data_IF_748233190362
#
_entry.id   IF_748233190362
#
_cell.length_a   1.000
_cell.length_b   1.000
_cell.length_c   1.000
_cell.angle_alpha   90.00
_cell.angle_beta   90.00
_cell.angle_gamma   90.00
#
_symmetry.space_group_name_H-M   'P 1'
#
loop_
_entity.id
_entity.type
_entity.pdbx_description
1 polymer ?
#
# COMPACT_ATOMS: atom_id res chain seq x y z
N UNK A 1 -35.64 11.99 -12.39
CA UNK A 1 -34.41 12.41 -12.45
C UNK A 1 -33.31 11.62 -11.63
N UNK A 2 -32.97 10.71 -12.11
CA UNK A 2 -32.15 9.55 -11.91
C UNK A 2 -30.72 9.88 -12.47
N UNK A 3 -29.76 10.51 -11.56
CA UNK A 3 -28.54 10.67 -11.68
C UNK A 3 -27.91 8.97 -11.67
N UNK A 4 -27.83 8.56 -12.53
CA UNK A 4 -26.99 7.53 -12.94
C UNK A 4 -25.79 7.97 -13.30
N UNK A 5 -24.60 8.30 -12.77
CA UNK A 5 -23.21 8.38 -13.25
C UNK A 5 -22.33 7.50 -12.18
N UNK A 6 -21.66 6.90 -12.82
CA UNK A 6 -20.35 6.65 -12.54
C UNK A 6 -20.00 5.87 -13.97
N UNK A 7 -19.67 6.97 -14.71
CA UNK A 7 -19.15 6.08 -16.45
C UNK A 7 -17.28 5.85 -15.61
N UNK A 8 -16.71 5.20 -16.47
CA UNK A 8 -15.43 4.36 -16.60
C UNK A 8 -14.42 5.57 -16.16
N UNK A 9 -14.76 6.76 -16.99
CA UNK A 9 -13.64 8.07 -16.28
C UNK A 9 -13.56 8.34 -15.09
N UNK A 10 -14.73 8.17 -14.29
CA UNK A 10 -14.91 8.87 -12.90
C UNK A 10 -14.54 7.64 -11.90
N UNK A 11 -14.77 6.71 -12.35
CA UNK A 11 -14.24 5.31 -11.37
C UNK A 11 -12.44 5.00 -12.03
N UNK A 12 -12.10 6.08 -13.28
CA UNK A 12 -11.11 5.97 -13.23
C UNK A 12 -10.05 7.31 -12.14
N UNK A 13 -10.57 8.51 -11.84
CA UNK A 13 -10.45 9.38 -10.81
C UNK A 13 -10.35 8.77 -9.29
N UNK A 14 -11.37 7.91 -8.74
CA UNK A 14 -11.55 7.15 -7.98
C UNK A 14 -10.55 5.52 -7.96
N UNK A 15 -9.45 5.86 -8.72
CA UNK A 15 -8.71 4.81 -9.00
C UNK A 15 -7.48 4.67 -7.95
N UNK A 16 -7.64 3.79 -6.67
CA UNK A 16 -6.69 4.50 -5.64
C UNK A 16 -5.57 4.01 -5.94
N UNK A 17 -5.17 5.47 -6.11
CA UNK A 17 -3.49 5.66 -6.05
C UNK A 17 -1.96 4.32 -5.84
N UNK A 18 -1.62 3.83 -6.43
CA UNK A 18 -0.64 2.78 -5.90
C UNK A 18 0.92 3.49 -5.78
N UNK A 19 1.75 3.57 -4.65
CA UNK A 19 2.79 3.73 -5.21
C UNK A 19 3.81 3.35 -4.77
N UNK A 20 5.09 2.77 -5.02
CA UNK A 20 5.98 1.88 -5.04
C UNK A 20 7.60 2.43 -5.01
N UNK A 21 8.45 2.78 -4.18
CA UNK A 21 9.56 2.85 -4.27
C UNK A 21 10.86 2.76 -3.22
N UNK A 22 11.86 3.03 -3.44
CA UNK A 22 13.21 2.56 -2.90
C UNK A 22 13.61 4.02 -1.99
N UNK A 23 13.70 4.74 -0.99
CA UNK A 23 13.50 5.58 -0.42
C UNK A 23 15.18 5.14 0.42
N UNK A 24 16.06 5.41 0.09
CA UNK A 24 17.69 5.62 0.42
C UNK A 24 17.77 6.34 2.07
N UNK A 25 18.78 6.62 2.93
CA UNK A 25 18.27 6.97 3.90
C UNK A 25 19.35 8.60 4.25
N UNK A 26 19.67 8.66 2.60
CA UNK A 26 20.24 10.09 2.40
C UNK A 26 19.17 10.86 2.29
N UNK A 27 17.74 10.57 1.68
CA UNK A 27 16.42 11.22 0.91
C UNK A 27 16.56 11.03 -0.44
N UNK A 28 17.25 9.88 -1.08
CA UNK A 28 16.91 10.33 -2.37
C UNK A 28 15.77 8.60 -2.62
N UNK A 29 14.88 9.26 -3.59
CA UNK A 29 13.88 8.39 -4.10
C UNK A 29 14.12 7.76 -5.47
N UNK A 30 13.91 6.70 -5.58
CA UNK A 30 13.94 5.89 -7.03
C UNK A 30 12.52 5.15 -6.75
N UNK A 31 11.13 5.65 -7.33
CA UNK A 31 10.65 4.85 -8.42
C UNK A 31 10.81 3.48 -8.80
N UNK A 32 10.15 2.81 -8.06
CA UNK A 32 10.29 1.12 -8.68
C UNK A 32 8.76 0.98 -9.36
N UNK A 33 8.59 -0.31 -10.40
CA UNK A 33 7.16 -0.74 -11.16
C UNK A 33 6.26 -1.48 -10.52
N UNK A 34 5.32 -1.31 -10.49
CA UNK A 34 4.37 -1.75 -10.02
C UNK A 34 3.93 -3.58 -10.81
N UNK A 35 4.44 -4.13 -10.19
CA UNK A 35 4.51 -6.05 -11.34
C UNK A 35 2.49 -5.90 -11.46
N UNK A 36 1.90 -5.38 -10.58
CA UNK A 36 0.74 -5.34 -10.62
C UNK A 36 0.09 -4.69 -9.94
N UNK A 37 -1.20 -4.31 -10.52
CA UNK A 37 -2.42 -3.78 -8.98
C UNK A 37 -4.02 -3.81 -9.79
N UNK A 38 -5.10 -4.43 -8.59
CA UNK A 38 -5.92 -4.82 -8.71
C UNK A 38 -6.95 -3.82 -8.52
N UNK A 39 -7.73 -3.24 -8.62
CA UNK A 39 -9.13 -3.04 -8.48
C UNK A 39 -10.60 -3.41 -8.54
N UNK A 40 -10.74 -4.16 -7.78
CA UNK A 40 -12.32 -4.91 -8.00
C UNK A 40 -13.33 -4.81 -6.95
N UNK A 41 -14.99 -4.47 -7.10
CA UNK A 41 -15.42 -4.12 -6.32
C UNK A 41 -15.88 -5.94 -5.79
N UNK A 42 -16.03 -5.87 -4.53
CA UNK A 42 -16.20 -7.49 -4.04
C UNK A 42 -17.52 -7.63 -3.01
N UNK A 43 -18.30 -6.76 -3.27
CA UNK A 43 -19.78 -6.57 -2.93
C UNK A 43 -20.22 -5.71 -2.23
N UNK A 44 -21.61 -5.35 -1.57
CA UNK A 44 -22.01 -4.26 -1.07
C UNK A 44 -22.57 -4.36 1.01
N UNK A 45 -22.10 -3.22 1.19
CA UNK A 45 -21.85 -3.75 2.61
C UNK A 45 -23.60 -3.69 3.09
N UNK A 46 -24.17 -4.69 3.75
CA UNK A 46 -25.23 -4.79 3.86
C UNK A 46 -26.51 -3.80 4.43
N UNK A 47 -25.78 -3.31 5.29
CA UNK A 47 -26.17 -2.89 6.51
C UNK A 47 -26.45 -0.86 5.50
N UNK A 48 -25.51 -0.69 4.49
CA UNK A 48 -26.00 0.26 4.19
C UNK A 48 -25.61 0.64 2.52
N UNK A 49 -26.03 -0.81 2.07
CA UNK A 49 -26.00 -1.03 0.48
C UNK A 49 -25.22 -0.04 -0.18
N UNK A 50 -23.67 -0.28 0.47
CA UNK A 50 -22.79 0.59 -0.12
C UNK A 50 -22.17 -0.55 -0.89
N UNK A 51 -21.05 0.03 -1.65
CA UNK A 51 -20.04 -0.71 -2.72
C UNK A 51 -18.86 -0.79 -1.69
N UNK A 52 -18.42 -2.14 -1.74
CA UNK A 52 -17.07 -2.62 -0.70
C UNK A 52 -16.31 -2.75 -2.26
N UNK A 53 -14.90 -1.77 -2.12
CA UNK A 53 -14.03 -2.00 -2.63
C UNK A 53 -12.76 -2.74 -2.09
N UNK A 54 -11.91 -3.52 -3.01
CA UNK A 54 -10.78 -3.78 -2.36
C UNK A 54 -9.55 -3.25 -3.18
N UNK A 55 -8.28 -2.85 -2.86
CA UNK A 55 -7.37 -2.69 -3.75
C UNK A 55 -6.47 -3.62 -3.20
N UNK A 56 -5.05 -4.21 -4.38
CA UNK A 56 -4.33 -4.94 -4.41
C UNK A 56 -3.31 -4.90 -5.12
N UNK A 57 -1.93 -4.37 -4.50
CA UNK A 57 -0.83 -3.92 -5.03
C UNK A 57 0.76 -4.71 -4.90
N UNK A 58 1.42 -5.13 -6.34
CA UNK A 58 2.13 -6.28 -5.99
C UNK A 58 3.88 -5.13 -6.13
N UNK A 59 4.44 -5.20 -6.13
CA UNK A 59 5.64 -4.15 -6.21
C UNK A 59 7.09 -5.07 -6.13
N UNK A 60 7.88 -5.15 -7.04
CA UNK A 60 9.38 -5.66 -6.78
C UNK A 60 10.62 -4.60 -7.17
N UNK A 61 11.29 -5.04 -6.20
CA UNK A 61 13.21 -4.53 -6.50
C UNK A 61 13.67 -4.84 -7.52
N UNK A 62 14.11 -4.57 -8.37
CA UNK A 62 15.80 -5.34 -9.16
C UNK A 62 16.62 -4.15 -8.64
N UNK A 63 17.38 -3.90 -7.70
CA UNK A 63 18.62 -3.04 -7.87
C UNK A 63 19.39 -3.99 -8.57
N UNK A 64 20.59 -3.54 -9.56
CA UNK A 64 21.35 -4.18 -9.97
C UNK A 64 23.21 -3.64 -8.82
N UNK A 65 23.10 -4.62 -8.59
CA UNK A 65 24.59 -4.71 -8.21
C UNK A 65 25.58 -3.69 -8.12
N UNK A 66 26.04 -2.58 -7.61
CA UNK A 66 26.58 -1.74 -7.64
C UNK A 66 28.27 -1.92 -7.59
N UNK A 67 29.22 -1.62 -8.11
CA UNK A 67 30.74 -1.63 -7.95
C UNK A 67 31.37 -1.24 -6.66
N UNK A 68 30.61 -0.41 -5.91
CA UNK A 68 30.90 -0.03 -4.58
C UNK A 68 30.05 -0.65 -3.80
N UNK A 69 31.05 -1.62 -2.84
CA UNK A 69 30.98 -2.26 -1.69
C UNK A 69 30.27 -1.71 -0.48
N UNK A 70 30.00 -0.42 -0.44
CA UNK A 70 29.18 0.12 0.54
C UNK A 70 27.66 -0.10 1.09
N UNK A 71 26.78 -0.81 -0.48
CA UNK A 71 25.66 -0.77 -0.36
C UNK A 71 24.88 -2.27 -0.75
N UNK A 72 24.55 -2.88 -0.19
CA UNK A 72 24.05 -4.29 -1.09
C UNK A 72 23.17 -3.90 -1.59
N UNK A 73 23.42 -2.67 -3.14
CA UNK A 73 22.36 -3.31 -4.59
C UNK A 73 22.18 -4.18 -4.85
N UNK A 74 21.45 -4.68 -5.66
CA UNK A 74 21.48 -6.49 -5.51
C UNK A 74 19.87 -6.93 -5.12
N UNK A 75 19.37 -6.57 -4.19
CA UNK A 75 18.33 -6.95 -3.45
C UNK A 75 17.01 -7.12 -4.21
N UNK A 76 16.46 -8.59 -4.45
CA UNK A 76 15.60 -8.49 -5.21
C UNK A 76 14.48 -9.12 -4.15
N UNK A 77 12.80 -8.04 -4.33
CA UNK A 77 12.07 -8.31 -2.95
C UNK A 77 10.85 -8.35 -3.70
N UNK A 78 9.82 -9.19 -3.33
CA UNK A 78 8.07 -8.89 -3.47
C UNK A 78 7.76 -8.59 -2.33
N UNK A 79 7.08 -7.61 -2.06
CA UNK A 79 5.81 -6.59 -1.59
C UNK A 79 4.40 -6.79 -1.97
N UNK A 80 3.73 -7.29 -1.20
CA UNK A 80 2.16 -7.20 -1.58
C UNK A 80 1.57 -6.16 -0.65
N UNK A 81 0.91 -5.24 -0.92
CA UNK A 81 -0.19 -4.72 -0.23
C UNK A 81 -1.75 -4.34 -0.33
N UNK A 82 -2.41 -4.65 0.25
CA UNK A 82 -4.06 -4.95 0.15
C UNK A 82 -5.01 -3.73 1.48
N UNK A 83 -5.50 -3.24 0.76
CA UNK A 83 -6.63 -2.42 1.06
C UNK A 83 -7.96 -2.73 0.85
N UNK A 84 -8.90 -2.79 1.82
CA UNK A 84 -10.24 -2.96 1.61
C UNK A 84 -11.22 -1.71 2.36
N UNK A 85 -12.10 -0.91 1.39
CA UNK A 85 -12.93 -0.09 1.95
C UNK A 85 -14.18 0.04 1.54
N UNK A 86 -15.10 0.60 2.60
CA UNK A 86 -16.84 0.81 1.61
C UNK A 86 -16.85 2.14 1.64
N UNK A 87 -17.30 2.33 -0.30
CA UNK A 87 -17.50 3.43 -0.39
C UNK A 87 -18.69 4.19 -0.57
N UNK A 88 -18.56 5.16 0.97
CA UNK A 88 -19.90 5.52 1.22
C UNK A 88 -20.53 7.14 0.73
N UNK A 89 -21.08 7.53 0.76
CA UNK A 89 -21.57 8.90 -0.17
C UNK A 89 -20.48 9.90 0.52
N UNK A 90 -20.05 10.90 -0.20
CA UNK A 90 -19.46 11.94 0.51
C UNK A 90 -18.17 11.87 1.30
N UNK A 91 -17.76 12.45 1.89
CA UNK A 91 -16.58 12.51 3.09
C UNK A 91 -16.10 11.39 4.09
N UNK A 92 -17.13 10.38 3.64
CA UNK A 92 -17.47 8.84 4.96
C UNK A 92 -16.81 7.04 4.54
N UNK A 93 -15.97 7.77 3.82
CA UNK A 93 -15.39 6.45 3.20
C UNK A 93 -14.65 5.27 4.42
N UNK A 94 -14.77 3.98 4.13
CA UNK A 94 -14.71 3.10 5.45
C UNK A 94 -13.28 1.79 4.98
N UNK A 95 -11.98 2.21 5.76
CA UNK A 95 -11.14 1.50 5.70
C UNK A 95 -11.99 0.20 6.61
N UNK A 96 -11.79 -1.21 5.88
CA UNK A 96 -12.13 -2.13 6.71
C UNK A 96 -11.05 -2.72 7.07
N UNK A 97 -10.27 -3.35 6.28
CA UNK A 97 -9.10 -3.90 6.69
C UNK A 97 -8.13 -3.57 5.37
N UNK A 98 -6.79 -3.99 6.39
CA UNK A 98 -5.49 -3.36 5.57
C UNK A 98 -4.50 -4.76 5.98
N UNK A 99 -3.99 -4.94 4.86
CA UNK A 99 -2.84 -6.51 4.86
C UNK A 99 -1.74 -6.15 4.03
N UNK A 100 -0.35 -6.39 4.54
CA UNK A 100 0.66 -6.42 3.58
C UNK A 100 1.71 -7.48 3.76
N UNK A 101 2.32 -8.18 3.29
CA UNK A 101 3.08 -9.29 3.13
C UNK A 101 4.51 -8.85 1.99
N UNK A 102 5.77 -9.08 2.32
CA UNK A 102 6.55 -9.48 1.85
C UNK A 102 6.86 -10.59 1.38
N UNK A 103 6.54 -11.57 0.25
CA UNK A 103 6.45 -12.57 -0.01
C UNK A 103 7.73 -12.89 -0.64
N UNK A 104 8.45 -12.48 -0.82
CA UNK A 104 9.85 -12.86 -1.42
C UNK A 104 11.08 -11.78 -1.33
N UNK A 105 12.04 -12.69 -0.76
CA UNK A 105 13.31 -11.79 -0.80
C UNK A 105 14.67 -12.14 -0.57
N UNK A 106 15.63 -12.09 -1.48
CA UNK A 106 17.23 -12.89 -1.17
C UNK A 106 17.55 -12.41 -0.75
N UNK A 107 17.35 -11.18 0.20
CA UNK A 107 17.94 -10.18 1.92
C UNK A 107 17.07 -10.67 3.13
N UNK A 108 18.22 -10.64 3.82
CA UNK A 108 17.35 -10.41 5.35
C UNK A 108 17.13 -9.41 5.59
N UNK A 109 15.77 -9.45 6.33
CA UNK A 109 14.79 -7.77 6.61
C UNK A 109 15.23 -7.35 8.10
N UNK A 110 15.87 -6.21 8.36
CA UNK A 110 16.35 -5.63 9.42
C UNK A 110 14.58 -5.43 10.53
N UNK A 111 13.86 -4.79 9.30
CA UNK A 111 12.49 -4.48 10.22
C UNK A 111 11.76 -4.35 9.01
N UNK A 112 10.15 -4.05 9.46
CA UNK A 112 9.01 -3.34 9.03
C UNK A 112 8.30 -2.37 9.56
N UNK A 113 7.56 -1.55 8.91
CA UNK A 113 6.52 -0.70 9.52
C UNK A 113 5.44 -0.76 8.39
N UNK A 114 4.00 -0.36 9.12
CA UNK A 114 2.87 -0.40 8.32
C UNK A 114 2.11 0.65 9.51
N UNK A 115 1.54 1.77 8.36
CA UNK A 115 1.04 2.62 8.67
C UNK A 115 -0.84 2.41 7.76
N UNK A 116 -1.85 3.07 8.27
CA UNK A 116 -2.31 3.08 7.83
C UNK A 116 -3.67 4.27 8.61
N UNK A 117 -4.65 5.06 7.76
CA UNK A 117 -5.57 5.79 8.51
C UNK A 117 -6.53 6.70 7.18
N UNK A 118 -6.38 7.93 7.97
CA UNK A 118 -6.51 9.03 7.10
C UNK A 118 -5.42 10.23 6.81
N UNK A 119 -5.23 11.15 5.62
CA UNK A 119 -4.49 11.99 5.47
C UNK A 119 -4.10 12.55 6.79
N UNK A 120 -4.51 13.17 7.72
CA UNK A 120 -4.59 14.01 8.63
C UNK A 120 -4.08 13.01 10.15
N UNK A 121 -4.92 11.74 10.04
CA UNK A 121 -5.40 11.02 11.43
C UNK A 121 -4.36 9.58 11.61
N UNK A 122 -3.30 8.98 11.98
CA UNK A 122 -2.41 7.40 12.24
C UNK A 122 -3.56 6.65 12.97
N UNK A 123 -4.08 5.63 12.06
CA UNK A 123 -4.89 4.66 13.01
C UNK A 123 -3.95 3.90 14.03
N UNK A 124 -2.90 3.48 13.25
CA UNK A 124 -1.97 2.43 14.06
C UNK A 124 -0.78 2.98 13.21
N UNK A 125 0.59 2.75 13.95
CA UNK A 125 2.17 2.64 13.54
C UNK A 125 2.45 1.03 14.47
N UNK A 126 3.20 0.21 13.35
CA UNK A 126 3.95 -0.69 14.33
C UNK A 126 5.42 -0.88 13.41
N UNK A 127 6.52 -1.02 14.37
CA UNK A 127 7.14 -1.56 14.27
C UNK A 127 7.40 -2.98 14.54
N UNK A 128 8.32 -3.81 14.15
CA UNK A 128 8.21 -4.90 14.33
C UNK A 128 9.47 -6.33 13.22
N UNK A 129 10.22 -6.69 13.69
CA UNK A 129 10.61 -7.73 12.48
C UNK A 129 9.94 -8.77 12.17
N UNK A 130 8.97 -8.34 11.86
CA UNK A 130 7.61 -9.58 11.15
C UNK A 130 7.38 -8.73 9.64
N UNK A 131 7.50 -9.69 8.80
CA UNK A 131 7.41 -9.41 7.15
C UNK A 131 6.19 -9.23 6.89
N UNK A 132 4.72 -9.32 7.28
CA UNK A 132 3.70 -9.20 7.33
C UNK A 132 2.71 -8.60 8.35
N UNK A 133 1.84 -8.13 8.08
CA UNK A 133 0.34 -7.37 8.97
C UNK A 133 -0.33 -7.83 8.40
N UNK A 134 -1.87 -8.07 9.32
CA UNK A 134 -3.15 -7.70 8.82
C UNK A 134 -4.18 -6.95 9.93
N UNK A 135 -4.92 -6.30 9.64
CA UNK A 135 -5.80 -5.38 10.46
C UNK A 135 -7.27 -5.03 10.03
N UNK A 136 -8.57 -5.44 11.19
CA UNK A 136 -9.55 -4.97 10.54
C UNK A 136 -9.49 -3.82 10.95
N UNK A 137 -10.18 -2.62 10.96
CA UNK A 137 -10.29 -1.66 11.10
C UNK A 137 -11.44 -0.57 10.98
N UNK A 138 -11.91 0.16 11.32
CA UNK A 138 -12.61 1.15 11.25
C UNK A 138 -12.62 2.71 11.07
N UNK A 139 -11.38 2.94 9.99
CA UNK A 139 -11.23 4.35 9.81
C UNK A 139 -12.45 4.97 9.01
N UNK A 140 -12.51 6.33 9.50
CA UNK A 140 -13.46 7.21 8.50
C UNK A 140 -13.36 8.29 7.64
N UNK A 141 -13.15 8.54 6.53
CA UNK A 141 -12.52 9.86 6.03
C UNK A 141 -13.12 9.90 4.45
N UNK A 142 -12.25 11.13 3.95
CA UNK A 142 -12.76 11.47 2.41
C UNK A 142 -11.58 10.38 1.99
N UNK A 143 -10.08 10.67 2.24
CA UNK A 143 -8.89 10.17 1.61
C UNK A 143 -8.53 8.89 2.71
N UNK A 144 -8.37 8.13 2.30
CA UNK A 144 -8.22 7.02 3.47
C UNK A 144 -6.10 6.19 2.57
N UNK A 145 -5.44 5.85 3.29
CA UNK A 145 -4.22 5.27 3.01
C UNK A 145 -4.02 3.92 4.30
N UNK A 146 -2.86 3.27 3.36
CA UNK A 146 -2.56 2.06 3.71
C UNK A 146 -0.83 2.29 3.18
N UNK A 147 0.45 2.31 3.94
CA UNK A 147 1.37 2.55 3.82
C UNK A 147 2.34 1.17 4.50
N UNK A 148 3.27 0.36 3.30
CA UNK A 148 4.13 -0.55 4.22
C UNK A 148 5.32 -0.50 3.79
N UNK A 149 5.99 -0.62 4.45
CA UNK A 149 7.60 -0.47 4.00
C UNK A 149 8.63 -1.90 4.81
N UNK A 150 9.74 -2.29 4.01
CA UNK A 150 10.79 -2.89 4.25
C UNK A 150 12.18 -2.72 4.30
N UNK A 151 12.89 -2.80 5.64
CA UNK A 151 14.28 -2.73 5.30
C UNK A 151 14.99 -4.19 6.01
N UNK A 152 15.84 -3.84 4.92
CA UNK A 152 16.94 -5.08 4.70
C UNK A 152 18.31 -5.06 6.07
N UNK A 153 19.20 -5.65 5.82
CA UNK A 153 19.92 -5.96 7.04
C UNK A 153 21.36 -5.51 6.03
N UNK A 154 21.84 -4.45 6.75
CA UNK A 154 23.24 -3.79 6.34
C UNK A 154 23.34 -2.99 4.75
N UNK A 155 21.36 -2.63 4.47
CA UNK A 155 21.57 -1.83 3.34
C UNK A 155 20.92 -0.23 4.15
N UNK A 156 21.17 1.33 3.45
CA UNK A 156 21.04 2.15 3.53
C UNK A 156 19.67 2.91 2.91
N UNK A 157 18.88 1.57 2.41
CA UNK A 157 17.75 2.42 2.03
C UNK A 157 16.13 1.12 2.36
N UNK A 158 15.17 1.82 2.72
CA UNK A 158 14.01 0.93 2.54
C UNK A 158 12.97 0.28 1.17
N UNK A 159 12.57 -0.55 0.96
CA UNK A 159 10.92 -0.61 0.31
C UNK A 159 10.10 -0.50 0.60
N UNK A 160 9.38 0.85 -0.10
CA UNK A 160 8.06 1.53 0.28
C UNK A 160 6.35 0.95 -0.94
N UNK A 161 5.69 0.81 -0.43
CA UNK A 161 4.37 0.04 -1.14
C UNK A 161 3.00 1.13 -0.25
N UNK A 162 2.25 2.04 -1.02
CA UNK A 162 1.71 3.15 -0.73
C UNK A 162 0.12 3.07 -1.53
N UNK A 163 -0.90 2.76 -0.85
CA UNK A 163 -2.40 2.81 -1.31
C UNK A 163 -2.95 3.78 -0.89
N UNK A 164 -3.89 4.55 -1.70
CA UNK A 164 -4.59 5.47 -1.23
C UNK A 164 -5.57 5.47 -2.10
N UNK A 165 -7.13 5.92 -1.68
CA UNK A 165 -8.12 5.93 -2.28
C UNK A 165 -8.61 7.36 -2.69
#
# INVERSE_FOLDING_TARGET
MELKFFDQETLQECKGNVSARIVYDDGRIIPIELKETKLISIGRNIDTNNNIYEIAAIATTNTEEGEESVNKDGIEATITLKMIWVDNYGPRNELTSVEGELSESNAEVSGSLYKYGVKYNIGQQKMSSGTSFYHNTDFKGLKLFVYYYIRFVDVSWKLELEITN
#
